data_IF_532813011490
#
_entry.id   IF_532813011490
#
_cell.length_a   1.000
_cell.length_b   1.000
_cell.length_c   1.000
_cell.angle_alpha   90.00
_cell.angle_beta   90.00
_cell.angle_gamma   90.00
#
_symmetry.space_group_name_H-M   'P 1'
#
loop_
_entity.id
_entity.type
_entity.pdbx_description
1 polymer ?
#
# COMPACT_ATOMS: atom_id res chain seq x y z
N UNK A 1 19.98 -15.68 -12.96
CA UNK A 1 19.40 -15.74 -12.01
C UNK A 1 18.19 -14.82 -12.13
N UNK A 2 16.92 -14.36 -11.81
CA UNK A 2 16.14 -13.43 -11.67
C UNK A 2 16.47 -12.34 -10.27
N UNK A 3 17.48 -11.05 -10.57
CA UNK A 3 16.81 -10.64 -10.03
C UNK A 3 16.43 -9.78 -9.02
N UNK A 4 15.96 -10.37 -7.94
CA UNK A 4 14.61 -9.75 -7.25
C UNK A 4 15.27 -9.20 -5.96
N UNK A 5 15.51 -7.90 -6.29
CA UNK A 5 15.86 -7.02 -5.24
C UNK A 5 14.70 -6.77 -3.45
N UNK A 6 15.62 -7.20 -2.67
CA UNK A 6 14.44 -7.07 -1.43
C UNK A 6 14.56 -5.02 -1.09
N UNK A 7 13.52 -5.14 -0.82
CA UNK A 7 13.19 -3.54 -0.62
C UNK A 7 12.57 -3.60 0.89
N UNK A 8 13.30 -3.05 2.03
CA UNK A 8 12.87 -2.55 3.70
C UNK A 8 12.38 -0.93 3.71
N UNK A 9 11.36 -1.34 4.21
CA UNK A 9 10.48 -0.01 4.72
C UNK A 9 10.09 -0.15 6.11
N UNK A 10 9.95 1.17 6.67
CA UNK A 10 9.66 1.51 7.99
C UNK A 10 8.24 1.96 7.84
N UNK A 11 7.32 1.43 9.18
CA UNK A 11 5.95 1.51 9.09
C UNK A 11 6.20 1.83 10.45
N UNK A 12 4.78 2.71 10.91
CA UNK A 12 4.13 2.97 11.77
C UNK A 12 3.67 1.56 12.32
N UNK A 13 3.49 1.18 13.87
CA UNK A 13 3.50 -0.50 13.98
C UNK A 13 1.83 -0.28 14.32
N UNK A 14 1.16 0.77 14.46
CA UNK A 14 -0.35 0.85 14.36
C UNK A 14 -1.02 0.66 12.83
N UNK A 15 0.06 1.54 12.01
CA UNK A 15 -0.32 1.34 10.85
C UNK A 15 -0.41 -0.18 10.22
N UNK A 16 0.65 -0.53 10.27
CA UNK A 16 1.15 -2.22 9.90
C UNK A 16 0.20 -2.81 10.45
N UNK A 17 -0.35 -3.06 11.61
CA UNK A 17 -1.53 -3.85 12.51
C UNK A 17 -2.38 -3.70 11.75
N UNK A 18 -3.08 -2.60 11.88
CA UNK A 18 -4.57 -1.69 11.00
C UNK A 18 -4.58 -2.63 9.49
N UNK A 19 -3.26 -2.51 8.75
CA UNK A 19 -3.26 -2.62 7.54
C UNK A 19 -3.63 -4.35 7.34
N UNK A 20 -2.86 -4.91 8.62
CA UNK A 20 -2.67 -6.81 8.55
C UNK A 20 -4.40 -7.25 8.55
N UNK A 21 -5.10 -6.48 9.54
CA UNK A 21 -6.19 -6.86 10.13
C UNK A 21 -7.18 -6.69 8.91
N UNK A 22 -6.99 -5.91 8.06
CA UNK A 22 -7.73 -5.49 6.66
C UNK A 22 -7.29 -6.67 5.10
N UNK A 23 -5.95 -7.14 5.58
CA UNK A 23 -5.55 -7.83 4.46
C UNK A 23 -5.71 -9.03 4.52
N UNK A 24 -5.71 -9.86 5.78
CA UNK A 24 -6.44 -11.29 6.34
C UNK A 24 -7.26 -11.73 6.10
N UNK A 25 -8.32 -10.99 6.12
CA UNK A 25 -9.58 -12.24 5.67
C UNK A 25 -9.42 -12.17 4.45
N UNK A 26 -8.83 -11.44 3.60
CA UNK A 26 -8.48 -11.31 1.57
C UNK A 26 -7.67 -12.42 1.38
N UNK A 27 -6.97 -13.16 2.70
CA UNK A 27 -5.87 -14.20 1.91
C UNK A 27 -4.69 -13.08 1.91
N UNK A 28 -4.46 -11.77 1.92
CA UNK A 28 -3.29 -11.45 1.53
C UNK A 28 -2.43 -10.84 2.37
N UNK A 29 -0.66 -11.17 2.36
CA UNK A 29 -0.11 -10.62 3.28
C UNK A 29 0.42 -9.34 2.77
N UNK A 30 1.33 -8.91 3.61
CA UNK A 30 1.91 -7.57 3.29
C UNK A 30 2.78 -7.40 1.92
N UNK A 31 3.38 -8.07 1.26
CA UNK A 31 3.99 -8.35 0.62
C UNK A 31 3.26 -8.60 -0.79
N UNK A 32 2.11 -9.13 -1.17
CA UNK A 32 0.95 -9.57 -1.67
C UNK A 32 0.32 -8.22 -1.66
N UNK A 33 -0.05 -7.73 -1.06
CA UNK A 33 -0.79 -5.88 -1.32
C UNK A 33 -0.44 -5.16 -1.88
N UNK A 34 1.36 -5.23 -1.37
CA UNK A 34 2.56 -3.93 -1.83
C UNK A 34 2.49 -4.41 -3.32
N UNK A 35 3.02 -5.46 -3.78
CA UNK A 35 2.52 -5.97 -4.72
C UNK A 35 1.59 -5.68 -6.01
N UNK A 36 0.00 -5.74 -5.32
CA UNK A 36 -0.85 -5.89 -6.23
C UNK A 36 -1.07 -4.04 -6.42
N UNK A 37 -0.87 -3.10 -5.25
CA UNK A 37 -0.89 -1.96 -5.19
C UNK A 37 0.25 -1.40 -6.17
N UNK A 38 1.86 -1.86 -6.27
CA UNK A 38 2.48 -1.48 -7.14
C UNK A 38 2.33 -1.38 -8.70
N UNK A 39 1.63 -2.83 -8.90
CA UNK A 39 0.71 -2.87 -10.22
C UNK A 39 0.02 -2.22 -10.41
N UNK A 40 -1.16 -1.88 -10.07
CA UNK A 40 -2.12 -1.31 -10.33
C UNK A 40 -1.30 0.35 -10.53
N UNK A 41 -0.37 0.85 -9.83
CA UNK A 41 0.33 1.84 -10.00
C UNK A 41 0.77 2.37 -11.65
N UNK A 42 1.64 1.30 -11.71
CA UNK A 42 2.30 1.11 -13.37
C UNK A 42 0.97 1.30 -14.19
N UNK A 43 -0.17 0.15 -14.13
CA UNK A 43 -1.04 0.08 -14.91
C UNK A 43 -1.94 1.38 -15.36
N UNK A 44 -1.81 2.38 -14.08
CA UNK A 44 -2.66 4.11 -14.23
C UNK A 44 -1.40 4.53 -14.63
N UNK A 45 -0.31 4.62 -14.52
CA UNK A 45 0.42 5.71 -15.02
C UNK A 45 0.70 6.72 -13.78
N UNK A 46 0.07 6.37 -12.90
CA UNK A 46 -0.26 7.12 -11.41
C UNK A 46 -1.04 6.66 -10.32
N UNK A 47 -1.53 7.56 -9.61
CA UNK A 47 -1.89 6.95 -8.28
C UNK A 47 -3.10 6.18 -8.39
N UNK A 48 -3.50 4.73 -8.43
CA UNK A 48 -4.45 3.66 -8.35
C UNK A 48 -5.50 4.09 -7.46
N UNK A 49 -5.53 5.27 -6.75
CA UNK A 49 -7.10 5.87 -6.09
C UNK A 49 -6.97 7.31 -6.11
N UNK A 50 -7.81 7.89 -6.03
CA UNK A 50 -8.56 9.52 -5.72
C UNK A 50 -7.42 9.74 -5.21
N UNK A 51 -6.43 10.77 -5.22
CA UNK A 51 -5.83 11.54 -4.07
C UNK A 51 -6.78 13.01 -3.35
N UNK A 52 -7.64 12.09 -2.26
CA UNK A 52 -8.66 13.33 -1.79
C UNK A 52 -7.53 14.24 -1.13
N UNK A 53 -7.25 15.34 -1.14
CA UNK A 53 -6.50 16.34 0.67
C UNK A 53 -7.69 16.33 1.02
N UNK A 54 -7.52 15.43 2.19
CA UNK A 54 -8.45 15.71 3.49
C UNK A 54 -8.97 17.56 3.64
N UNK A 55 -9.97 18.49 3.34
CA UNK A 55 -9.81 19.24 3.61
C UNK A 55 -9.66 20.00 4.81
N UNK A 56 -8.17 20.43 4.94
CA UNK A 56 -8.05 21.70 6.00
C UNK A 56 -8.60 22.33 6.45
N UNK A 57 -9.43 22.07 6.92
CA UNK A 57 -10.80 22.60 7.70
C UNK A 57 -10.29 24.58 7.85
N UNK A 58 -11.44 24.85 6.63
CA UNK A 58 -11.11 26.42 6.48
C UNK A 58 -12.05 26.49 7.72
N UNK A 59 -12.16 27.27 8.46
CA UNK A 59 -12.49 28.09 9.87
C UNK A 59 -13.50 28.98 9.06
#
# INVERSE_FOLDING_TARGET
MANTPTTTMRLDPELKDQAMKVLEPLGLNMTGAVTIFLKAVVRENGMPFELKAQPRGED
#
